data_IF_639408619585
#
_entry.id   IF_639408619585
#
_cell.length_a   1.000
_cell.length_b   1.000
_cell.length_c   1.000
_cell.angle_alpha   90.00
_cell.angle_beta   90.00
_cell.angle_gamma   90.00
#
_symmetry.space_group_name_H-M   'P 1'
#
loop_
_entity.id
_entity.type
_entity.pdbx_description
1 polymer ?
#
# COMPACT_ATOMS: atom_id res chain seq x y z
N UNK A 1 -24.35 4.14 -3.01
CA UNK A 1 -24.39 3.95 -4.67
C UNK A 1 -22.81 3.68 -4.88
N UNK A 2 -22.66 1.89 -5.51
CA UNK A 2 -21.42 1.59 -5.26
C UNK A 2 -20.90 2.62 -7.22
N UNK A 3 -19.70 2.72 -6.70
CA UNK A 3 -19.08 3.23 -8.13
C UNK A 3 -19.13 2.41 -9.15
N UNK A 4 -19.46 2.79 -10.48
CA UNK A 4 -19.80 1.45 -11.58
C UNK A 4 -18.08 1.34 -12.37
N UNK A 5 -18.15 0.35 -12.43
CA UNK A 5 -16.52 -0.55 -12.57
C UNK A 5 -15.64 -0.32 -11.22
N UNK A 6 -16.35 -0.71 -9.59
CA UNK A 6 -15.13 -0.11 -9.10
C UNK A 6 -14.61 -1.88 -8.31
N UNK A 7 -15.63 -2.74 -8.92
CA UNK A 7 -14.82 -4.01 -8.84
C UNK A 7 -13.77 -4.43 -9.87
N UNK A 8 -14.21 -3.56 -10.55
CA UNK A 8 -12.47 -4.12 -11.67
C UNK A 8 -11.66 -3.03 -10.86
N UNK A 9 -11.74 -1.87 -10.80
CA UNK A 9 -11.04 -1.13 -9.75
C UNK A 9 -10.19 -1.95 -9.04
N UNK A 10 -11.05 -2.61 -8.08
CA UNK A 10 -10.38 -3.30 -6.76
C UNK A 10 -9.51 -4.82 -7.03
N UNK A 11 -10.20 -5.37 -8.21
CA UNK A 11 -9.66 -6.52 -8.48
C UNK A 11 -8.20 -6.10 -8.86
N UNK A 12 -7.69 -5.19 -10.06
CA UNK A 12 -6.47 -4.93 -10.40
C UNK A 12 -5.86 -3.99 -9.30
N UNK A 13 -6.32 -3.84 -8.20
CA UNK A 13 -5.40 -3.30 -7.36
C UNK A 13 -5.04 -4.87 -5.98
N UNK A 14 -5.86 -5.46 -6.15
CA UNK A 14 -5.45 -7.00 -5.32
C UNK A 14 -4.35 -7.57 -6.55
N UNK A 15 -4.52 -7.64 -7.61
CA UNK A 15 -3.70 -8.38 -8.68
C UNK A 15 -1.96 -7.65 -8.37
N UNK A 16 -2.50 -6.43 -8.57
CA UNK A 16 -0.86 -5.60 -8.30
C UNK A 16 -0.53 -6.17 -7.02
N UNK A 17 -1.21 -5.51 -5.63
CA UNK A 17 -0.33 -6.51 -4.45
C UNK A 17 0.17 -7.23 -4.41
N UNK A 18 -0.82 -8.69 -4.98
CA UNK A 18 -0.22 -10.14 -5.06
C UNK A 18 0.89 -10.15 -5.68
N UNK A 19 1.13 -9.26 -7.15
CA UNK A 19 2.44 -9.04 -7.29
C UNK A 19 3.49 -8.63 -7.02
N UNK A 20 3.48 -7.15 -6.41
CA UNK A 20 4.65 -7.15 -5.64
C UNK A 20 5.09 -7.85 -4.61
N UNK A 21 3.94 -8.90 -3.99
CA UNK A 21 4.42 -9.25 -2.40
C UNK A 21 5.46 -10.55 -3.06
N UNK A 22 4.46 -11.26 -4.17
CA UNK A 22 5.14 -12.63 -4.74
C UNK A 22 6.70 -12.24 -5.47
N UNK A 23 6.41 -11.29 -6.10
CA UNK A 23 7.91 -10.85 -6.74
C UNK A 23 9.18 -10.39 -5.58
N UNK A 24 8.76 -9.97 -4.81
CA UNK A 24 9.56 -9.48 -3.55
C UNK A 24 9.80 -10.67 -2.90
N UNK A 25 9.16 -12.11 -2.79
CA UNK A 25 9.79 -13.02 -2.52
C UNK A 25 11.20 -13.72 -3.18
N UNK A 26 11.14 -13.46 -4.49
CA UNK A 26 11.85 -14.07 -5.47
C UNK A 26 13.54 -14.11 -5.44
N UNK A 27 14.07 -15.15 -5.36
CA UNK A 27 15.42 -15.12 -5.00
C UNK A 27 16.45 -14.46 -5.72
N UNK A 28 15.93 -14.37 -7.29
CA UNK A 28 17.02 -13.09 -8.02
C UNK A 28 16.43 -11.58 -7.76
N UNK A 29 15.43 -11.40 -7.79
CA UNK A 29 14.91 -9.83 -7.18
C UNK A 29 15.87 -9.87 -5.70
N UNK A 30 16.08 -10.74 -4.67
CA UNK A 30 16.63 -10.77 -3.82
C UNK A 30 18.12 -10.63 -3.96
N UNK A 31 18.68 -11.34 -4.34
CA UNK A 31 20.09 -11.14 -4.74
C UNK A 31 20.68 -10.15 -5.69
N UNK A 32 19.44 -9.13 -6.28
CA UNK A 32 19.62 -7.75 -6.98
C UNK A 32 19.65 -6.84 -5.67
N UNK A 33 19.56 -6.66 -4.82
CA UNK A 33 19.19 -5.83 -4.07
C UNK A 33 18.07 -5.21 -4.21
N UNK A 34 16.86 -5.36 -4.83
CA UNK A 34 15.61 -4.95 -5.25
C UNK A 34 14.65 -4.96 -3.97
N UNK A 35 14.31 -4.03 -3.70
CA UNK A 35 12.93 -3.13 -2.51
C UNK A 35 11.79 -2.79 -3.54
N UNK A 36 10.34 -4.14 -3.49
CA UNK A 36 9.55 -3.53 -4.05
C UNK A 36 8.47 -3.51 -3.54
N UNK A 37 7.49 -2.18 -3.35
CA UNK A 37 6.70 -1.91 -2.05
C UNK A 37 5.64 -1.12 -2.73
N UNK A 38 4.49 -0.65 -1.91
CA UNK A 38 3.02 -0.05 -2.50
C UNK A 38 2.86 0.66 -1.23
N UNK A 39 2.16 2.13 -2.07
CA UNK A 39 1.92 3.22 -1.30
C UNK A 39 0.25 3.65 -1.51
N UNK A 40 -0.54 4.15 -0.21
CA UNK A 40 -2.06 3.57 -0.55
C UNK A 40 -2.28 5.31 -0.85
N UNK A 41 -3.43 5.69 -0.87
CA UNK A 41 -4.52 6.47 -1.31
C UNK A 41 -3.90 7.48 -1.29
N UNK A 42 -4.18 8.81 -2.39
CA UNK A 42 -3.40 9.90 -2.64
C UNK A 42 -4.51 10.83 -2.89
N UNK A 43 -4.81 11.91 -2.79
CA UNK A 43 -5.45 12.66 -3.31
C UNK A 43 -4.76 13.63 -4.83
N UNK A 44 -5.47 13.14 -5.66
CA UNK A 44 -4.56 13.17 -7.42
C UNK A 44 -5.97 13.97 -8.08
N UNK A 45 -6.26 14.32 -9.11
CA UNK A 45 -6.72 14.55 -10.49
C UNK A 45 -7.72 13.43 -10.58
N UNK A 46 -7.21 12.12 -10.41
CA UNK A 46 -7.76 10.67 -11.04
C UNK A 46 -9.04 10.59 -9.83
N UNK A 47 -8.95 10.92 -8.21
CA UNK A 47 -9.65 10.72 -7.03
C UNK A 47 -10.25 12.07 -6.92
N UNK A 48 -10.16 13.25 -7.74
CA UNK A 48 -11.04 14.43 -7.77
C UNK A 48 -12.35 14.02 -7.78
N UNK A 49 -12.75 13.11 -9.14
CA UNK A 49 -14.14 12.45 -9.82
C UNK A 49 -14.66 11.98 -8.55
N UNK A 50 -14.05 11.31 -7.50
CA UNK A 50 -14.51 10.14 -6.35
C UNK A 50 -14.91 11.25 -5.20
N UNK A 51 -13.56 12.33 -4.94
CA UNK A 51 -13.65 12.96 -3.75
C UNK A 51 -15.14 13.73 -3.16
N UNK A 52 -15.50 14.06 -4.13
CA UNK A 52 -17.02 15.26 -3.62
C UNK A 52 -17.73 14.70 -2.93
N UNK A 53 -18.14 13.18 -3.37
CA UNK A 53 -19.12 12.47 -2.61
C UNK A 53 -19.54 11.79 -1.43
N UNK A 54 -17.66 11.04 -1.22
CA UNK A 54 -17.68 10.31 -0.69
C UNK A 54 -16.00 9.55 1.00
N UNK A 55 -15.35 11.04 0.71
CA UNK A 55 -13.85 11.02 1.43
C UNK A 55 -14.49 12.45 2.14
N UNK A 56 -15.84 12.95 2.84
CA UNK A 56 -16.13 13.13 3.99
C UNK A 56 -15.53 12.92 5.06
N UNK A 57 -14.51 12.93 5.94
CA UNK A 57 -14.31 12.43 7.07
C UNK A 57 -13.31 11.54 7.00
N UNK A 58 -12.75 10.78 5.82
CA UNK A 58 -11.38 10.24 5.75
C UNK A 58 -9.93 11.08 5.27
N UNK A 59 -9.59 11.22 6.48
CA UNK A 59 -7.97 11.74 5.82
C UNK A 59 -7.86 11.62 5.12
N UNK A 60 -7.43 12.30 3.65
CA UNK A 60 -6.57 11.80 2.79
C UNK A 60 -5.36 12.38 2.64
N UNK A 61 -4.48 12.30 2.09
CA UNK A 61 -3.17 11.78 2.14
C UNK A 61 -2.93 12.99 0.80
N UNK A 62 -2.28 14.10 0.85
CA UNK A 62 -1.85 15.06 -0.25
C UNK A 62 -0.64 14.56 -0.56
N UNK A 63 -0.44 14.65 -1.85
CA UNK A 63 0.59 14.56 -2.95
C UNK A 63 2.38 13.87 -2.00
N UNK A 64 2.85 15.35 -1.48
CA UNK A 64 3.30 15.35 -0.87
C UNK A 64 4.01 14.46 0.32
N UNK A 65 2.71 14.20 0.97
CA UNK A 65 2.32 13.05 2.30
C UNK A 65 3.06 11.66 1.82
N UNK A 66 2.45 11.02 0.10
CA UNK A 66 2.72 9.77 -0.25
C UNK A 66 3.79 9.71 -0.71
N UNK A 67 5.01 11.07 -1.13
CA UNK A 67 6.11 11.25 -1.61
C UNK A 67 6.98 10.88 -0.27
N UNK A 68 6.66 11.17 0.55
CA UNK A 68 7.61 11.33 2.10
C UNK A 68 7.74 9.80 2.00
N UNK A 69 6.42 9.04 1.85
CA UNK A 69 6.47 7.47 2.44
C UNK A 69 7.47 6.85 1.18
N UNK A 70 7.55 7.50 -0.04
CA UNK A 70 8.25 6.93 -0.97
C UNK A 70 9.62 7.26 -0.89
N UNK A 71 9.86 8.15 0.12
CA UNK A 71 11.21 8.59 0.27
C UNK A 71 11.97 7.61 1.79
N UNK A 72 10.81 7.46 1.76
CA UNK A 72 11.35 6.60 3.18
C UNK A 72 11.79 5.17 3.01
N UNK A 73 10.69 4.74 1.88
CA UNK A 73 10.87 3.20 1.41
C UNK A 73 12.49 2.94 0.57
N UNK A 74 12.74 4.53 -0.04
CA UNK A 74 13.84 4.33 -0.82
C UNK A 74 14.66 4.26 0.22
N UNK A 75 14.82 5.01 1.16
CA UNK A 75 16.33 5.20 2.08
C UNK A 75 16.20 3.91 3.34
N UNK A 76 15.17 2.95 3.52
CA UNK A 76 15.64 1.89 3.99
C UNK A 76 15.85 1.08 3.39
N UNK A 77 16.36 -0.19 4.55
CA UNK A 77 17.42 -1.08 3.68
C UNK A 77 15.79 -2.07 3.24
N UNK A 78 16.33 -3.20 2.29
CA UNK A 78 15.44 -4.48 1.41
C UNK A 78 14.72 -5.06 2.78
N UNK A 79 15.64 -5.13 3.69
CA UNK A 79 14.87 -6.06 4.83
C UNK A 79 14.04 -5.36 5.72
N UNK A 80 13.95 -3.98 5.67
CA UNK A 80 13.02 -3.28 6.35
C UNK A 80 11.60 -2.95 5.74
N UNK A 81 11.65 -3.21 4.10
CA UNK A 81 10.91 -2.43 3.02
C UNK A 81 9.86 -3.21 2.11
N UNK A 82 10.91 -4.48 1.99
CA UNK A 82 10.43 -5.44 0.71
C UNK A 82 9.28 -6.15 0.94
N UNK A 83 8.58 -6.31 -0.32
CA UNK A 83 6.88 -7.00 0.16
C UNK A 83 6.54 -6.02 1.23
N UNK A 84 6.47 -5.03 1.74
CA UNK A 84 5.71 -4.16 1.87
C UNK A 84 4.62 -3.79 1.49
N UNK A 85 3.30 -2.92 2.25
CA UNK A 85 1.93 -2.13 1.62
C UNK A 85 2.10 -1.08 2.98
N UNK A 86 2.43 0.52 2.53
CA UNK A 86 2.65 1.29 3.59
C UNK A 86 1.03 2.36 3.06
N UNK A 87 0.44 2.53 3.93
CA UNK A 87 -0.61 3.14 4.27
C UNK A 87 -0.69 4.27 4.69
N UNK A 88 -0.67 5.10 3.87
CA UNK A 88 -0.55 6.89 4.39
C UNK A 88 -1.81 7.18 4.56
N UNK A 89 -1.72 8.49 5.77
CA UNK A 89 -2.99 8.72 5.96
C UNK A 89 -2.66 10.33 6.55
N UNK A 90 -2.56 11.34 5.31
CA UNK A 90 -1.90 12.67 5.89
C UNK A 90 -0.64 12.05 6.16
N UNK A 91 0.10 12.87 7.34
CA UNK A 91 1.22 12.42 7.98
C UNK A 91 1.92 11.51 8.54
N UNK A 92 0.90 10.49 8.78
CA UNK A 92 0.99 9.17 9.76
C UNK A 92 1.03 8.16 8.39
N UNK A 93 2.06 7.35 8.42
CA UNK A 93 2.11 5.77 7.71
C UNK A 93 2.30 4.76 8.51
N UNK A 94 1.57 3.21 7.62
CA UNK A 94 0.93 2.32 8.72
C UNK A 94 1.63 1.40 7.79
N UNK A 95 2.67 0.51 8.13
CA UNK A 95 2.56 -0.68 7.61
C UNK A 95 1.82 -2.20 7.64
N UNK A 96 1.60 -2.32 6.85
CA UNK A 96 0.37 -3.28 6.72
C UNK A 96 0.41 -5.03 7.26
N UNK A 97 1.12 -5.32 6.16
CA UNK A 97 2.02 -6.69 6.33
C UNK A 97 2.53 -7.23 8.02
N UNK A 98 3.15 -6.56 8.63
CA UNK A 98 3.46 -6.66 9.92
C UNK A 98 1.86 -6.55 11.01
N UNK A 99 1.12 -5.51 11.18
CA UNK A 99 -0.10 -5.32 11.12
C UNK A 99 -1.27 -6.97 10.71
N UNK A 100 -1.32 -7.14 9.57
CA UNK A 100 -1.60 -8.35 9.51
C UNK A 100 -1.50 -9.74 10.11
N UNK A 101 0.24 -10.06 10.07
CA UNK A 101 0.53 -10.93 10.51
C UNK A 101 0.39 -11.01 11.92
N UNK A 102 0.35 -9.67 12.64
CA UNK A 102 -0.12 -10.01 14.06
C UNK A 102 -1.29 -9.94 14.28
N UNK A 103 -2.32 -9.92 13.61
CA UNK A 103 -4.26 -10.18 13.67
C UNK A 103 -4.34 -11.71 13.32
N UNK A 104 -3.19 -11.99 12.37
CA UNK A 104 -3.34 -13.68 11.72
C UNK A 104 -2.74 -14.82 13.05
N UNK A 105 -1.85 -14.49 13.93
CA UNK A 105 -0.67 -15.16 14.87
C UNK A 105 -1.65 -15.70 16.13
N UNK A 106 -2.67 -15.24 15.91
CA UNK A 106 -3.98 -15.86 17.30
C UNK A 106 -4.50 -17.19 16.89
N UNK A 107 -4.84 -17.15 15.04
CA UNK A 107 -5.78 -18.13 14.70
C UNK A 107 -5.19 -18.97 14.12
N UNK A 108 -3.61 -19.58 14.18
CA UNK A 108 -2.52 -20.68 14.34
C UNK A 108 -1.77 -20.81 15.47
N UNK A 109 -1.91 -20.31 16.38
CA UNK A 109 -1.27 -20.64 17.59
C UNK A 109 -2.43 -22.31 18.05
N UNK A 110 -2.73 -23.49 18.34
CA UNK A 110 -2.75 -24.67 18.70
C UNK A 110 -2.11 -24.83 19.61
#
# INVERSE_FOLDING_TARGET
MAIPSSGIYDASKHAGLGLVRSTAQREDVQAAGISISCASLTKTPMTAIVAQERLAGIKSSEPADVAQAAAWIAANTQAEVNGTTVVVKGQEMFEVEASYRKWMLPLFAE
#
